data_IF_751319103770
#
_entry.id   IF_751319103770
#
_cell.length_a   1.000
_cell.length_b   1.000
_cell.length_c   1.000
_cell.angle_alpha   90.00
_cell.angle_beta   90.00
_cell.angle_gamma   90.00
#
_symmetry.space_group_name_H-M   'P 1'
#
loop_
_entity.id
_entity.type
_entity.pdbx_description
1 polymer ?
#
# COMPACT_ATOMS: atom_id res chain seq x y z
N UNK A 1 12.34 7.38 -0.67
CA UNK A 1 12.09 5.86 -2.17
C UNK A 1 11.04 4.94 -1.69
N UNK A 2 10.94 4.08 -2.42
CA UNK A 2 10.17 3.18 -2.17
C UNK A 2 10.59 1.71 -2.12
N UNK A 3 9.73 0.94 -1.24
CA UNK A 3 10.40 -0.09 -1.33
C UNK A 3 10.35 -1.06 -2.24
N UNK A 4 10.72 -2.43 -2.82
CA UNK A 4 10.22 -3.21 -3.59
C UNK A 4 8.98 -3.48 -4.19
N UNK A 5 8.54 -4.08 -3.06
CA UNK A 5 6.65 -4.04 -2.88
C UNK A 5 5.64 -3.40 -3.18
N UNK A 6 6.22 -2.01 -2.66
CA UNK A 6 5.29 -0.68 -3.23
C UNK A 6 5.40 -0.13 -4.61
N UNK A 7 7.11 -0.54 -5.22
CA UNK A 7 7.68 -0.17 -6.22
C UNK A 7 6.53 -1.25 -7.53
N UNK A 8 6.72 -2.73 -6.99
CA UNK A 8 6.24 -3.78 -8.04
C UNK A 8 4.38 -3.10 -7.90
N UNK A 9 3.74 -3.18 -6.79
CA UNK A 9 2.20 -3.14 -7.02
C UNK A 9 1.93 -1.40 -7.70
N UNK A 10 3.01 -0.34 -7.31
CA UNK A 10 2.39 1.00 -8.49
C UNK A 10 2.85 1.00 -9.87
N UNK A 11 4.18 -0.14 -9.99
CA UNK A 11 4.47 -0.07 -11.38
C UNK A 11 4.46 -0.88 -12.54
N UNK A 12 3.48 -1.99 -11.72
CA UNK A 12 3.24 -3.00 -12.83
C UNK A 12 2.61 -4.59 -12.60
N UNK A 13 1.61 -4.09 -11.44
CA UNK A 13 0.76 -4.82 -10.42
C UNK A 13 1.02 -6.23 -10.58
N UNK A 14 2.84 -6.48 -10.13
CA UNK A 14 3.42 -7.56 -9.70
C UNK A 14 3.11 -8.19 -8.31
N UNK A 15 2.80 -9.19 -8.27
CA UNK A 15 1.86 -9.63 -7.15
C UNK A 15 0.69 -9.34 -7.07
N UNK A 16 -0.43 -9.32 -7.89
CA UNK A 16 -1.82 -8.92 -7.82
C UNK A 16 -2.14 -10.52 -7.49
N UNK A 17 -3.28 -10.21 -6.50
CA UNK A 17 -4.41 -11.51 -6.38
C UNK A 17 -5.60 -11.06 -7.32
N UNK A 18 -6.11 -11.97 -7.66
CA UNK A 18 -7.80 -11.04 -8.39
C UNK A 18 -8.91 -12.14 -7.20
N UNK A 19 -9.36 -11.51 -7.00
CA UNK A 19 -10.13 -11.76 -6.02
C UNK A 19 -11.89 -11.92 -6.34
N UNK A 20 -11.83 -11.71 -7.93
CA UNK A 20 -12.97 -11.57 -8.29
C UNK A 20 -14.15 -10.40 -8.53
N UNK A 21 -13.69 -9.15 -7.79
CA UNK A 21 -13.86 -7.64 -7.85
C UNK A 21 -13.19 -7.30 -8.88
N UNK A 22 -13.11 -6.02 -9.82
CA UNK A 22 -12.27 -5.67 -10.97
C UNK A 22 -11.20 -4.55 -9.76
N UNK A 23 -10.96 -5.05 -8.55
CA UNK A 23 -9.93 -4.41 -7.85
C UNK A 23 -8.63 -4.79 -7.74
N UNK A 24 -7.73 -4.27 -7.37
CA UNK A 24 -6.33 -4.93 -7.47
C UNK A 24 -6.06 -4.94 -6.10
N UNK A 25 -5.83 -6.09 -5.74
CA UNK A 25 -6.02 -6.50 -4.50
C UNK A 25 -4.35 -7.28 -4.13
N UNK A 26 -3.27 -6.45 -3.13
CA UNK A 26 -2.38 -6.98 -2.89
C UNK A 26 -1.30 -7.11 -1.73
N UNK A 27 -0.66 -8.16 -1.16
CA UNK A 27 -0.10 -8.30 0.00
C UNK A 27 1.13 -7.51 0.26
N UNK A 28 1.76 -6.95 1.42
CA UNK A 28 2.62 -6.08 1.25
C UNK A 28 3.44 -6.43 1.81
N UNK A 29 3.49 -6.58 3.32
CA UNK A 29 4.54 -7.48 4.85
C UNK A 29 3.84 -7.84 5.11
N UNK A 30 3.98 -9.12 5.54
CA UNK A 30 3.66 -9.95 6.43
C UNK A 30 4.55 -10.29 7.91
N UNK A 31 5.43 -9.53 7.79
CA UNK A 31 5.97 -9.42 9.55
C UNK A 31 6.60 -8.12 9.76
N UNK A 32 6.07 -7.95 10.86
CA UNK A 32 7.05 -6.20 11.39
C UNK A 32 8.69 -6.21 10.60
N UNK A 33 9.39 -7.11 11.42
CA UNK A 33 10.51 -7.29 10.49
C UNK A 33 10.93 -6.25 9.25
N UNK A 34 9.86 -7.32 8.46
CA UNK A 34 10.29 -6.44 7.27
C UNK A 34 9.78 -5.50 6.59
N UNK A 35 8.76 -4.80 7.63
CA UNK A 35 7.80 -3.68 7.67
C UNK A 35 8.98 -1.92 7.85
N UNK A 36 9.70 -3.06 9.32
CA UNK A 36 10.68 -2.49 9.89
C UNK A 36 11.84 -1.62 8.93
N UNK A 37 12.33 -2.70 8.08
CA UNK A 37 13.22 -2.54 7.21
C UNK A 37 13.13 -1.67 6.17
N UNK A 38 11.79 -1.83 5.54
CA UNK A 38 11.56 -1.14 4.65
C UNK A 38 11.53 0.51 4.72
N UNK A 39 11.36 0.59 6.13
CA UNK A 39 11.15 2.02 6.78
C UNK A 39 12.66 2.58 6.87
N UNK A 40 13.04 2.21 7.69
CA UNK A 40 14.46 2.20 7.78
C UNK A 40 15.29 2.52 6.53
N UNK A 41 15.31 1.90 5.13
CA UNK A 41 15.17 2.08 3.75
C UNK A 41 14.96 3.50 3.16
N UNK A 42 13.85 3.95 4.10
CA UNK A 42 13.00 5.49 3.77
C UNK A 42 12.23 4.70 2.48
N UNK A 43 11.76 3.83 3.00
CA UNK A 43 10.03 4.04 1.93
C UNK A 43 9.07 4.77 2.45
N UNK A 44 8.17 5.62 1.91
CA UNK A 44 7.57 6.38 2.58
C UNK A 44 6.30 6.09 2.40
N UNK A 45 6.03 5.33 1.49
CA UNK A 45 4.66 3.97 2.21
C UNK A 45 4.60 3.58 3.00
N UNK A 46 5.88 2.70 3.63
CA UNK A 46 5.89 1.61 4.70
C UNK A 46 6.06 2.59 5.91
N UNK A 47 6.69 3.70 5.91
CA UNK A 47 7.05 4.92 6.73
C UNK A 47 5.53 5.07 7.76
N UNK A 48 4.86 5.33 6.51
CA UNK A 48 2.99 5.90 6.90
C UNK A 48 2.61 4.55 7.92
N UNK A 49 2.67 4.01 6.94
CA UNK A 49 1.91 2.55 7.41
C UNK A 49 2.89 2.26 8.76
N UNK A 50 3.79 1.91 8.96
CA UNK A 50 4.60 1.75 9.99
C UNK A 50 3.84 2.86 11.32
N UNK A 51 3.89 4.41 10.99
CA UNK A 51 3.36 5.00 11.98
C UNK A 51 1.84 4.57 12.37
N UNK A 52 1.03 4.28 11.54
CA UNK A 52 -0.09 3.85 11.55
C UNK A 52 -0.01 2.38 12.74
N UNK A 53 0.41 1.65 12.29
CA UNK A 53 0.39 0.36 13.13
C UNK A 53 1.30 0.82 14.68
N UNK A 54 1.97 1.45 14.93
CA UNK A 54 2.20 1.69 16.24
C UNK A 54 1.46 2.27 17.27
N UNK A 55 0.33 2.65 16.70
CA UNK A 55 -0.75 2.83 17.68
C UNK A 55 -1.65 1.82 18.09
N UNK A 56 -1.26 1.02 17.68
CA UNK A 56 -1.99 -0.56 17.58
C UNK A 56 -1.10 -1.96 18.77
N UNK A 57 -0.14 -1.80 17.76
CA UNK A 57 1.01 -3.00 18.09
C UNK A 57 2.49 -2.84 18.21
N UNK A 58 3.27 -2.77 19.26
CA UNK A 58 4.98 -2.79 19.08
C UNK A 58 5.34 -3.30 18.09
N UNK A 59 6.01 -2.35 17.64
CA UNK A 59 7.00 -2.88 16.43
C UNK A 59 8.07 -3.02 16.64
N UNK A 60 8.84 -3.05 17.87
CA UNK A 60 10.27 -3.80 17.98
C UNK A 60 10.22 -5.09 17.92
N UNK A 61 9.51 -5.72 18.18
CA UNK A 61 8.56 -7.57 18.65
C UNK A 61 8.92 -7.72 16.72
N UNK A 62 9.27 -8.64 16.54
CA UNK A 62 8.90 -9.21 15.48
C UNK A 62 7.92 -10.14 15.71
N UNK A 63 6.30 -10.45 14.67
CA UNK A 63 5.27 -10.39 14.95
C UNK A 63 4.64 -10.53 13.37
N UNK A 64 3.57 -11.21 13.25
CA UNK A 64 2.74 -11.63 11.87
C UNK A 64 2.03 -10.75 11.53
N UNK A 65 1.83 -10.01 10.47
CA UNK A 65 1.20 -8.64 10.17
C UNK A 65 0.27 -9.03 9.08
N UNK A 66 -0.64 -8.51 8.83
CA UNK A 66 -1.81 -8.41 7.57
C UNK A 66 -1.80 -6.86 7.15
N UNK A 67 -1.23 -6.79 5.81
CA UNK A 67 -1.08 -5.76 5.52
C UNK A 67 -1.43 -6.05 3.91
N UNK A 68 -3.08 -5.56 3.82
CA UNK A 68 -3.42 -5.78 2.29
C UNK A 68 -3.79 -4.49 1.81
N UNK A 69 -3.47 -4.23 0.48
CA UNK A 69 -3.45 -3.22 -0.44
C UNK A 69 -4.16 -3.18 -1.57
N UNK A 70 -5.02 -2.48 -1.91
CA UNK A 70 -6.33 -2.16 -3.24
C UNK A 70 -5.91 -1.11 -3.35
N UNK A 71 -5.63 -1.33 -5.19
CA UNK A 71 -5.48 -0.39 -6.21
C UNK A 71 -7.25 0.15 -6.81
N UNK A 72 -7.69 0.92 -6.83
CA UNK A 72 -8.73 1.04 -7.52
C UNK A 72 -8.93 2.76 -8.27
N UNK A 73 -9.38 2.54 -9.79
CA UNK A 73 -9.50 4.16 -10.74
C UNK A 73 -10.87 4.79 -9.99
N UNK A 74 -10.56 6.17 -9.68
CA UNK A 74 -11.66 7.08 -9.00
C UNK A 74 -12.51 7.26 -10.73
N UNK A 75 -13.05 6.65 -11.10
CA UNK A 75 -14.03 6.92 -12.20
C UNK A 75 -15.51 8.31 -11.75
N UNK A 76 -14.91 10.04 -11.81
CA UNK A 76 -15.22 10.51 -11.14
C UNK A 76 -15.02 12.38 -12.05
N UNK A 77 -16.11 12.33 -12.75
CA UNK A 77 -15.86 14.15 -13.05
C UNK A 77 -15.12 14.81 -13.88
N UNK A 78 -15.01 14.67 -15.32
CA UNK A 78 -14.78 15.96 -15.83
C UNK A 78 -12.84 16.44 -15.72
N UNK A 79 -12.10 15.16 -15.76
CA UNK A 79 -10.77 15.64 -15.80
C UNK A 79 -10.47 14.73 -16.81
N UNK A 80 -9.84 15.70 -17.86
CA UNK A 80 -9.12 15.45 -19.46
C UNK A 80 -8.26 15.13 -19.43
N UNK A 81 -7.00 14.69 -18.57
CA UNK A 81 -5.49 13.99 -18.43
C UNK A 81 -5.53 13.30 -17.25
N UNK A 82 -5.05 12.37 -17.52
CA UNK A 82 -5.14 11.24 -16.46
C UNK A 82 -5.87 10.89 -15.17
N UNK A 83 -6.60 9.76 -15.17
CA UNK A 83 -7.41 8.89 -14.39
C UNK A 83 -6.60 9.54 -13.05
N UNK A 84 -7.10 9.46 -12.09
CA UNK A 84 -6.88 9.68 -10.26
C UNK A 84 -6.89 8.12 -9.98
N UNK A 85 -5.90 8.01 -9.10
CA UNK A 85 -5.95 6.41 -8.47
C UNK A 85 -5.88 6.44 -6.90
N UNK A 86 -6.80 5.49 -6.05
CA UNK A 86 -6.76 5.52 -4.63
C UNK A 86 -6.31 4.45 -4.87
N UNK A 87 -5.11 4.19 -3.62
CA UNK A 87 -4.40 3.18 -3.52
C UNK A 87 -4.91 3.16 -1.35
N UNK A 88 -5.45 1.98 -1.18
CA UNK A 88 -6.12 1.60 -0.15
C UNK A 88 -5.15 0.59 0.78
N UNK A 89 -4.69 0.82 2.10
CA UNK A 89 -3.70 0.01 2.37
C UNK A 89 -4.84 -0.63 3.43
N UNK A 90 -5.57 -1.90 3.59
CA UNK A 90 -6.14 -2.29 5.55
C UNK A 90 -4.90 -2.75 5.97
N UNK A 91 -4.92 -2.46 7.32
CA UNK A 91 -3.87 -2.39 8.17
C UNK A 91 -4.68 -4.10 9.29
N UNK A 92 -4.34 -4.87 9.51
CA UNK A 92 -4.88 -5.98 10.71
C UNK A 92 -6.63 -5.74 10.44
N UNK A 93 -6.71 -5.83 8.84
CA UNK A 93 -7.91 -6.06 8.69
C UNK A 93 -9.24 -5.18 9.81
N UNK A 94 -8.40 -3.69 10.39
CA UNK A 94 -9.21 -3.04 11.36
C UNK A 94 -9.02 -1.45 10.80
N UNK A 95 -7.95 -0.97 10.19
CA UNK A 95 -7.95 0.77 10.04
C UNK A 95 -7.30 0.30 8.32
N UNK A 96 -7.94 1.56 7.49
CA UNK A 96 -7.20 2.09 6.49
C UNK A 96 -6.58 3.13 6.26
N UNK A 97 -5.52 2.84 5.59
CA UNK A 97 -4.77 4.00 4.92
C UNK A 97 -4.70 4.56 3.61
N UNK A 98 -5.81 5.51 3.35
CA UNK A 98 -6.03 5.68 1.47
C UNK A 98 -4.52 6.73 0.75
N UNK A 99 -3.75 6.32 0.00
CA UNK A 99 -3.31 7.09 -0.62
C UNK A 99 -3.85 7.63 -2.25
N UNK A 100 -3.95 8.70 -2.19
CA UNK A 100 -4.50 9.73 -3.65
C UNK A 100 -3.46 9.64 -4.76
N UNK A 101 -3.93 8.83 -5.72
CA UNK A 101 -2.03 8.84 -6.64
C UNK A 101 -2.38 9.57 -8.13
N UNK A 102 -1.38 10.09 -8.67
CA UNK A 102 -1.85 10.54 -9.77
C UNK A 102 -1.01 10.22 -10.66
N UNK A 103 -1.29 9.81 -12.02
CA UNK A 103 -0.26 9.41 -13.14
C UNK A 103 0.81 10.20 -12.96
N UNK A 104 1.66 9.87 -13.03
CA UNK A 104 3.52 10.76 -13.33
C UNK A 104 3.26 10.09 -15.25
N UNK A 105 2.93 11.00 -15.88
CA UNK A 105 3.39 10.66 -17.45
C UNK A 105 5.02 10.62 -17.51
N UNK A 106 5.34 9.78 -18.22
CA UNK A 106 6.58 9.76 -18.80
C UNK A 106 6.89 11.14 -20.06
#
# INVERSE_FOLDING_TARGET
>A
MLCRTCACMLRGGTGQQWNGTYDLTFKHHARTESLRRSREAGCSICIALANELRHEMDLLDDQDISIDANLSELKGGQWKDGGVYRLDFILEKRRTRTFVLRPTGE
#
